data_IF_448228123754
#
_entry.id   IF_448228123754
#
_cell.length_a   1.000
_cell.length_b   1.000
_cell.length_c   1.000
_cell.angle_alpha   90.00
_cell.angle_beta   90.00
_cell.angle_gamma   90.00
#
_symmetry.space_group_name_H-M   'P 1'
#
loop_
_entity.id
_entity.type
_entity.pdbx_description
1 polymer ?
#
# COMPACT_ATOMS: atom_id res chain seq x y z
N UNK A 1 12.60 27.36 81.91
CA UNK A 1 13.18 26.33 80.47
C UNK A 1 12.24 25.23 79.80
N UNK A 2 10.87 24.57 80.46
CA UNK A 2 9.85 23.54 79.99
C UNK A 2 9.79 24.12 78.32
N UNK A 3 8.97 25.35 78.49
CA UNK A 3 8.20 25.75 77.03
C UNK A 3 9.58 26.10 76.02
N UNK A 4 10.86 26.06 75.71
CA UNK A 4 11.87 25.99 74.77
C UNK A 4 11.87 24.68 74.65
N UNK A 5 11.92 23.57 75.29
CA UNK A 5 11.82 21.99 74.84
C UNK A 5 11.15 21.61 74.16
N UNK A 6 9.40 22.39 74.37
CA UNK A 6 8.21 21.70 74.12
C UNK A 6 7.95 21.92 72.52
N UNK A 7 8.68 23.25 72.37
CA UNK A 7 8.68 23.93 70.96
C UNK A 7 10.03 23.12 70.27
N UNK A 8 10.69 23.09 70.72
CA UNK A 8 12.35 22.05 69.89
C UNK A 8 11.37 20.67 69.48
N UNK A 9 10.81 19.93 70.65
CA UNK A 9 10.05 18.68 70.00
C UNK A 9 9.06 18.69 69.28
N UNK A 10 8.07 19.85 69.38
CA UNK A 10 7.28 20.07 67.92
C UNK A 10 8.03 20.34 66.84
N UNK A 11 8.88 21.09 66.58
CA UNK A 11 9.66 21.46 65.44
C UNK A 11 10.30 19.88 64.88
N UNK A 12 11.04 18.90 66.08
CA UNK A 12 11.41 17.90 65.33
C UNK A 12 10.33 16.98 65.05
N UNK A 13 9.36 16.88 65.48
CA UNK A 13 8.13 16.70 64.83
C UNK A 13 7.60 16.84 63.92
N UNK A 14 7.57 17.93 63.70
CA UNK A 14 7.23 18.32 62.36
C UNK A 14 8.36 17.54 60.90
N UNK A 15 9.86 18.11 61.25
CA UNK A 15 10.84 17.68 60.37
C UNK A 15 10.76 16.57 60.06
N UNK A 16 10.16 15.19 61.33
CA UNK A 16 10.60 14.22 60.85
C UNK A 16 8.88 13.98 60.13
N UNK A 17 7.80 14.32 60.07
CA UNK A 17 6.82 14.10 59.30
C UNK A 17 6.59 14.58 57.33
N UNK A 18 8.02 15.49 57.46
CA UNK A 18 8.09 16.20 56.63
C UNK A 18 9.05 15.36 55.63
N UNK A 19 10.30 14.66 56.40
CA UNK A 19 10.77 13.89 55.47
C UNK A 19 9.83 12.85 55.30
N UNK A 20 9.53 12.40 55.91
CA UNK A 20 8.17 11.23 55.56
C UNK A 20 7.67 11.64 54.30
N UNK A 21 6.74 12.39 54.35
CA UNK A 21 6.05 13.06 53.34
C UNK A 21 7.16 13.39 51.67
N UNK A 22 8.55 13.46 52.23
CA UNK A 22 9.76 13.75 51.08
C UNK A 22 10.05 12.24 50.75
N UNK A 23 10.01 11.25 51.39
CA UNK A 23 10.24 9.71 51.03
C UNK A 23 9.26 9.40 50.14
N UNK A 24 7.95 9.46 50.47
CA UNK A 24 6.43 8.98 49.82
C UNK A 24 6.30 9.73 48.49
N UNK A 25 6.99 11.13 48.57
CA UNK A 25 6.79 11.94 47.15
C UNK A 25 7.95 11.30 46.41
N UNK A 26 9.13 11.02 46.90
CA UNK A 26 10.32 10.25 46.02
C UNK A 26 9.75 8.83 45.33
N UNK A 27 8.79 8.19 46.02
CA UNK A 27 8.27 7.15 45.65
C UNK A 27 7.53 7.14 44.46
N UNK A 28 6.54 8.12 44.70
CA UNK A 28 5.19 8.84 43.81
C UNK A 28 6.51 9.20 42.45
N UNK A 29 7.34 9.82 42.74
CA UNK A 29 7.91 10.18 41.41
C UNK A 29 8.67 9.01 40.37
N UNK A 30 9.08 8.16 41.14
CA UNK A 30 9.97 6.88 40.89
C UNK A 30 8.72 5.95 39.91
N UNK A 31 7.64 5.80 40.51
CA UNK A 31 6.34 5.45 39.67
C UNK A 31 6.16 6.20 38.82
N UNK A 32 6.30 7.70 38.48
CA UNK A 32 5.54 8.37 37.78
C UNK A 32 6.73 7.79 36.64
N UNK A 33 8.23 8.09 37.04
CA UNK A 33 8.77 7.88 35.52
C UNK A 33 9.08 6.60 35.38
N UNK A 34 8.52 5.49 35.82
CA UNK A 34 8.60 3.92 35.49
C UNK A 34 7.23 4.09 34.24
N UNK A 35 6.08 4.97 34.88
CA UNK A 35 4.93 4.94 34.53
C UNK A 35 5.25 5.38 32.81
N UNK A 36 6.20 6.40 32.35
CA UNK A 36 6.37 7.79 31.50
C UNK A 36 7.02 6.75 30.29
N UNK A 37 8.28 5.72 31.03
CA UNK A 37 9.14 4.64 30.36
C UNK A 37 8.06 3.60 29.99
N UNK A 38 7.19 3.15 30.92
CA UNK A 38 6.21 2.20 29.81
C UNK A 38 5.00 3.01 29.20
N UNK A 39 4.87 3.92 28.90
CA UNK A 39 4.10 4.75 28.09
C UNK A 39 4.67 4.77 26.84
N UNK A 40 5.96 5.18 27.07
CA UNK A 40 6.76 5.76 25.62
C UNK A 40 6.93 4.11 24.94
N UNK A 41 7.67 3.00 25.64
CA UNK A 41 7.68 2.32 25.03
C UNK A 41 6.20 1.24 24.12
N UNK A 42 5.35 1.81 25.02
CA UNK A 42 4.02 1.45 23.94
C UNK A 42 3.74 1.94 23.33
N UNK A 43 3.84 3.12 23.18
CA UNK A 43 3.87 4.51 21.79
C UNK A 43 4.83 4.13 20.88
N UNK A 44 5.85 3.85 20.60
CA UNK A 44 6.69 3.43 19.53
C UNK A 44 6.01 1.50 19.28
N UNK A 45 5.78 1.02 20.11
CA UNK A 45 5.16 -0.48 19.83
C UNK A 45 3.75 -0.31 18.75
N UNK A 46 3.07 0.48 19.21
CA UNK A 46 1.99 1.03 18.69
C UNK A 46 2.25 1.43 17.11
N UNK A 47 3.01 2.48 16.92
CA UNK A 47 3.95 3.54 15.79
C UNK A 47 4.14 2.42 14.63
N UNK A 48 4.96 1.45 15.50
CA UNK A 48 5.82 0.02 14.52
C UNK A 48 4.35 -0.28 14.20
N UNK A 49 3.51 -1.43 14.88
CA UNK A 49 2.42 -1.84 14.00
C UNK A 49 1.53 -1.28 13.39
N UNK A 50 1.36 0.19 13.59
CA UNK A 50 0.63 0.86 12.68
C UNK A 50 1.35 1.23 11.24
N UNK A 51 2.45 1.20 11.19
CA UNK A 51 3.55 1.41 10.12
C UNK A 51 3.24 -0.06 9.21
N UNK A 52 3.15 -1.57 10.03
CA UNK A 52 3.03 -2.64 9.44
C UNK A 52 1.83 -2.80 8.98
N UNK A 53 0.82 -2.25 9.69
CA UNK A 53 -0.73 -2.18 9.17
C UNK A 53 -1.09 -1.57 7.80
N UNK A 54 -0.25 -0.53 7.72
CA UNK A 54 0.03 0.66 6.43
C UNK A 54 -0.07 -0.31 5.46
N UNK A 55 1.01 -1.02 5.63
CA UNK A 55 1.91 -2.19 4.18
C UNK A 55 0.96 -3.01 3.81
N UNK A 56 0.05 -3.51 4.92
CA UNK A 56 -0.83 -4.64 4.75
C UNK A 56 -2.00 -4.21 3.66
N UNK A 57 -2.22 -3.02 4.43
CA UNK A 57 -3.83 -2.72 3.96
C UNK A 57 -3.66 -2.60 1.74
N UNK A 58 -4.84 -3.52 1.60
CA UNK A 58 -4.79 -3.45 0.24
C UNK A 58 -5.56 -2.08 -0.26
N UNK A 59 -5.22 -1.47 -1.88
CA UNK A 59 -5.73 -0.39 -2.90
C UNK A 59 -7.35 -0.46 -2.69
N UNK A 60 -7.47 0.69 -2.57
CA UNK A 60 -9.46 0.77 -2.15
C UNK A 60 -9.74 0.33 -3.65
N UNK A 61 -11.32 0.24 -3.69
CA UNK A 61 -12.26 -0.28 -4.92
C UNK A 61 -11.85 1.39 -5.96
N UNK A 62 -11.82 2.65 -5.54
CA UNK A 62 -11.60 3.70 -6.46
C UNK A 62 -10.43 3.28 -7.17
N UNK A 63 -9.32 3.20 -6.16
CA UNK A 63 -7.91 3.02 -6.62
C UNK A 63 -8.18 2.11 -7.81
N UNK A 64 -8.40 0.67 -7.70
CA UNK A 64 -8.39 0.16 -8.53
C UNK A 64 -9.19 0.06 -9.77
N UNK A 65 -10.20 0.63 -9.54
CA UNK A 65 -11.01 1.07 -10.92
C UNK A 65 -10.15 2.54 -11.75
N UNK A 66 -9.54 3.45 -11.02
CA UNK A 66 -8.92 4.35 -12.06
C UNK A 66 -7.36 3.19 -12.29
N UNK A 67 -6.87 2.07 -11.64
CA UNK A 67 -5.77 1.65 -12.68
C UNK A 67 -6.72 0.63 -13.76
N UNK A 68 -7.99 -0.21 -13.36
CA UNK A 68 -8.61 -0.19 -14.69
C UNK A 68 -8.30 0.53 -15.86
N UNK A 69 -9.10 1.93 -15.56
CA UNK A 69 -9.01 2.84 -16.53
C UNK A 69 -7.62 3.01 -17.24
N UNK A 70 -6.39 3.24 -16.63
CA UNK A 70 -5.28 3.15 -17.62
C UNK A 70 -4.97 2.23 -17.86
N UNK A 71 -5.14 0.96 -17.95
CA UNK A 71 -4.96 -0.25 -18.63
C UNK A 71 -5.99 -0.27 -19.50
N UNK A 72 -7.19 0.03 -19.32
CA UNK A 72 -8.02 -0.13 -20.36
C UNK A 72 -7.79 0.79 -21.66
N UNK A 73 -7.14 2.24 -21.28
CA UNK A 73 -6.92 3.20 -22.14
C UNK A 73 -5.51 3.07 -22.32
N UNK A 74 -4.80 2.11 -22.46
CA UNK A 74 -3.37 1.91 -22.83
C UNK A 74 -3.74 0.88 -24.15
N UNK A 75 -4.37 -0.07 -23.41
CA UNK A 75 -4.89 -1.42 -24.12
C UNK A 75 -5.23 -0.67 -25.52
N UNK A 76 -6.32 -0.08 -25.63
CA UNK A 76 -6.59 0.21 -26.57
C UNK A 76 -6.13 1.02 -27.47
N UNK A 77 -4.59 1.69 -26.74
CA UNK A 77 -3.65 2.96 -27.70
C UNK A 77 -2.90 1.46 -28.42
N UNK A 78 -2.40 0.49 -27.80
CA UNK A 78 -1.15 -0.43 -28.02
C UNK A 78 -2.28 -1.36 -29.27
N UNK A 79 -3.20 -1.45 -29.01
CA UNK A 79 -4.25 -2.08 -29.90
C UNK A 79 -4.37 -1.33 -31.78
N UNK A 80 -4.58 -0.25 -31.75
CA UNK A 80 -4.57 0.88 -32.87
C UNK A 80 -3.46 0.76 -32.84
N UNK A 81 -2.13 0.69 -32.16
CA UNK A 81 -1.09 0.69 -32.67
C UNK A 81 -0.53 0.05 -33.71
N UNK A 82 -0.95 -1.21 -32.56
CA UNK A 82 -0.84 -2.84 -33.48
C UNK A 82 -1.59 -3.17 -34.86
N UNK A 83 -2.66 -2.67 -35.16
CA UNK A 83 -3.02 -2.38 -36.57
C UNK A 83 -3.20 -1.24 -36.86
N UNK A 84 -1.89 -0.47 -36.63
CA UNK A 84 -1.68 1.01 -37.73
C UNK A 84 -1.48 0.48 -39.09
N UNK A 85 -1.49 -0.85 -39.51
CA UNK A 85 -1.30 -0.97 -41.05
C UNK A 85 -2.62 -1.64 -41.65
N UNK A 86 -3.74 -1.44 -41.06
CA UNK A 86 -4.52 -1.89 -41.36
C UNK A 86 -5.32 -3.64 -40.21
N UNK A 87 -6.31 -3.81 -40.26
CA UNK A 87 -6.99 -4.95 -39.79
C UNK A 87 -7.00 -6.33 -40.82
N UNK A 88 -7.01 -7.07 -40.41
CA UNK A 88 -6.53 -8.44 -41.63
C UNK A 88 -7.25 -9.17 -41.63
N UNK A 89 -8.88 -8.74 -41.54
CA UNK A 89 -9.89 -9.44 -41.98
C UNK A 89 -11.09 -7.89 -42.16
N UNK A 90 -12.35 -8.84 -42.76
CA UNK A 90 -13.57 -7.58 -43.49
C UNK A 90 -14.16 -6.85 -42.05
N UNK A 91 -14.36 -5.71 -42.49
CA UNK A 91 -15.35 -4.63 -42.45
C UNK A 91 -16.21 -4.62 -40.77
N UNK A 92 -17.09 -6.07 -41.08
CA UNK A 92 -17.82 -6.51 -40.12
C UNK A 92 -17.67 -7.25 -38.98
N UNK A 93 -16.29 -8.08 -39.33
CA UNK A 93 -15.63 -8.38 -37.96
C UNK A 93 -14.01 -7.71 -37.53
N UNK A 94 -13.91 -6.40 -37.78
CA UNK A 94 -12.83 -5.79 -36.77
C UNK A 94 -12.93 -5.59 -36.29
N UNK A 95 -14.53 -5.35 -35.16
CA UNK A 95 -14.82 -4.93 -34.48
C UNK A 95 -14.14 -6.05 -33.06
N UNK A 96 -15.06 -7.17 -33.81
CA UNK A 96 -14.43 -8.42 -32.61
C UNK A 96 -13.30 -8.59 -33.28
N UNK A 97 -11.86 -8.40 -33.71
CA UNK A 97 -10.63 -8.93 -33.72
C UNK A 97 -10.25 -7.30 -32.92
N UNK A 98 -10.61 -6.54 -33.29
CA UNK A 98 -10.20 -5.45 -31.95
C UNK A 98 -10.35 -5.70 -30.48
N UNK A 99 -11.54 -5.69 -29.92
CA UNK A 99 -11.85 -6.53 -28.88
C UNK A 99 -10.95 -7.72 -28.36
N UNK A 100 -10.93 -8.94 -29.03
CA UNK A 100 -9.77 -9.79 -28.80
C UNK A 100 -8.78 -9.04 -28.52
N UNK A 101 -8.34 -8.54 -29.50
CA UNK A 101 -6.44 -8.16 -29.30
C UNK A 101 -6.71 -7.07 -28.41
N UNK A 102 -7.15 -5.97 -27.57
CA UNK A 102 -7.34 -5.11 -26.95
C UNK A 102 -7.70 -6.08 -25.25
N UNK A 103 -7.98 -7.46 -25.39
CA UNK A 103 -8.37 -8.17 -24.18
C UNK A 103 -6.73 -8.80 -24.22
N UNK A 104 -6.32 -9.23 -25.29
CA UNK A 104 -4.96 -9.87 -24.78
C UNK A 104 -3.85 -8.86 -24.76
N UNK A 105 -4.08 -7.64 -24.63
CA UNK A 105 -2.83 -6.65 -23.88
C UNK A 105 -3.11 -6.21 -22.53
N UNK A 106 -4.54 -6.23 -22.39
CA UNK A 106 -5.36 -6.09 -20.68
C UNK A 106 -4.48 -7.14 -19.97
N UNK A 107 -4.86 -8.61 -20.90
CA UNK A 107 -4.27 -9.79 -19.79
C UNK A 107 -1.93 -9.25 -19.53
N UNK A 108 -1.81 -9.12 -20.71
CA UNK A 108 -0.35 -8.75 -20.67
C UNK A 108 0.20 -7.79 -19.86
N UNK A 109 -0.53 -6.58 -19.73
CA UNK A 109 -0.58 -5.28 -18.62
C UNK A 109 -0.60 -6.16 -17.31
N UNK A 110 -1.63 -6.83 -16.93
CA UNK A 110 -1.73 -7.06 -15.30
C UNK A 110 -0.88 -7.89 -15.39
N UNK A 111 -0.35 -9.27 -16.10
CA UNK A 111 0.89 -10.19 -15.96
C UNK A 111 2.18 -9.72 -15.31
N UNK A 112 2.47 -8.43 -16.44
CA UNK A 112 3.80 -7.79 -16.22
C UNK A 112 3.29 -7.05 -14.57
N UNK A 113 2.25 -6.11 -14.27
CA UNK A 113 2.16 -5.58 -12.98
C UNK A 113 2.53 -6.42 -12.05
N UNK A 114 1.58 -7.73 -12.09
CA UNK A 114 1.49 -8.63 -10.87
C UNK A 114 3.28 -9.33 -10.98
N UNK A 115 3.95 -9.67 -11.65
CA UNK A 115 5.15 -10.35 -11.92
C UNK A 115 6.09 -8.61 -11.08
N UNK A 116 6.17 -7.69 -11.43
CA UNK A 116 7.04 -6.35 -10.95
C UNK A 116 6.73 -6.29 -9.19
N UNK A 117 4.82 -6.24 -8.81
CA UNK A 117 4.89 -6.20 -7.43
C UNK A 117 5.48 -7.17 -6.62
N UNK A 118 5.61 -9.09 -7.43
CA UNK A 118 5.13 -9.64 -6.74
C UNK A 118 3.91 -9.92 -5.94
N UNK A 119 2.90 -9.70 -6.76
CA UNK A 119 1.54 -10.17 -6.02
C UNK A 119 0.56 -11.13 -7.37
N UNK A 120 -0.06 -12.17 -6.49
CA UNK A 120 -1.33 -12.86 -7.05
C UNK A 120 -2.19 -11.99 -7.96
N UNK A 121 -2.79 -11.09 -7.40
CA UNK A 121 -3.74 -10.21 -8.08
C UNK A 121 -3.23 -8.93 -7.74
N UNK A 122 -4.16 -8.15 -8.80
CA UNK A 122 -3.90 -6.48 -8.97
C UNK A 122 -4.61 -5.76 -7.81
N UNK A 123 -5.66 -6.47 -7.23
CA UNK A 123 -6.21 -5.81 -6.16
C UNK A 123 -5.48 -6.19 -4.94
N UNK A 124 -4.25 -7.01 -4.66
CA UNK A 124 -3.57 -7.18 -3.49
C UNK A 124 -2.79 -6.22 -3.76
N UNK A 125 -2.29 -5.74 -5.06
CA UNK A 125 -1.27 -4.32 -4.34
C UNK A 125 -1.43 -3.47 -3.41
N UNK A 126 -0.61 -2.70 -2.21
CA UNK A 126 -0.42 -2.19 -1.08
C UNK A 126 -0.93 -1.06 -1.71
N UNK A 127 -1.51 -0.44 -0.27
CA UNK A 127 -2.00 1.34 -0.61
C UNK A 127 -0.64 2.09 -0.56
N UNK A 128 0.40 1.60 0.01
CA UNK A 128 1.71 2.24 0.06
C UNK A 128 2.22 2.05 -1.12
N UNK A 129 1.85 1.59 -2.53
CA UNK A 129 2.50 1.10 -3.57
C UNK A 129 1.87 1.94 -4.52
N UNK A 130 0.43 2.67 -4.38
CA UNK A 130 -0.65 2.93 -4.81
C UNK A 130 0.08 4.01 -6.53
N UNK A 131 0.79 4.73 -6.03
CA UNK A 131 1.33 5.96 -6.95
C UNK A 131 2.68 5.67 -7.69
N UNK A 132 3.46 4.32 -7.39
CA UNK A 132 4.32 4.07 -7.93
C UNK A 132 4.07 2.65 -9.26
N UNK A 133 2.31 2.25 -8.66
CA UNK A 133 1.82 1.23 -9.81
C UNK A 133 1.31 2.42 -10.79
N UNK A 134 0.73 3.24 -10.67
CA UNK A 134 0.07 4.21 -11.56
C UNK A 134 1.56 4.55 -12.40
N UNK A 135 2.75 5.02 -12.04
CA UNK A 135 3.56 5.25 -12.84
C UNK A 135 4.29 3.99 -13.53
N UNK A 136 4.59 3.04 -13.49
CA UNK A 136 4.55 1.41 -13.79
C UNK A 136 4.22 1.64 -15.04
N UNK A 137 2.30 1.59 -14.93
CA UNK A 137 1.43 1.66 -15.81
C UNK A 137 1.25 2.81 -16.98
N UNK A 138 2.02 3.57 -16.61
CA UNK A 138 2.47 4.54 -17.71
C UNK A 138 3.49 4.37 -17.92
N UNK A 139 3.72 4.47 -17.40
CA UNK A 139 5.82 4.07 -18.47
C UNK A 139 5.63 2.86 -19.09
N UNK A 140 4.90 1.52 -19.20
CA UNK A 140 4.59 0.42 -20.34
C UNK A 140 4.74 1.32 -21.45
N UNK A 141 5.22 0.83 -22.43
CA UNK A 141 4.57 1.21 -24.17
C UNK A 141 4.75 -0.35 -24.58
N UNK A 142 4.15 0.09 -25.83
CA UNK A 142 3.98 -0.61 -27.10
C UNK A 142 5.35 -1.45 -27.74
N UNK A 143 6.19 -0.86 -27.53
CA UNK A 143 7.33 -1.87 -27.04
C UNK A 143 7.90 -2.67 -26.91
N UNK A 144 7.54 -2.43 -25.64
CA UNK A 144 8.01 -3.77 -24.23
C UNK A 144 7.32 -4.94 -24.35
N UNK A 145 6.21 -5.75 -25.34
CA UNK A 145 5.38 -6.59 -25.45
C UNK A 145 6.38 -7.16 -26.28
N UNK A 146 6.87 -8.56 -26.12
CA UNK A 146 7.16 -9.89 -26.73
C UNK A 146 6.24 -10.18 -27.64
N UNK A 147 6.45 -10.53 -28.62
CA UNK A 147 5.80 -10.83 -29.84
C UNK A 147 4.93 -12.17 -29.47
N UNK A 148 5.77 -13.34 -28.67
CA UNK A 148 4.76 -14.42 -27.90
C UNK A 148 4.25 -13.74 -27.20
N UNK A 149 3.87 -12.85 -26.23
CA UNK A 149 2.78 -12.07 -25.70
C UNK A 149 1.35 -11.98 -26.39
N UNK A 150 2.29 -11.20 -27.75
CA UNK A 150 0.56 -10.95 -28.69
C UNK A 150 0.39 -11.85 -29.59
N UNK A 151 0.96 -13.11 -29.86
CA UNK A 151 0.62 -14.03 -30.83
C UNK A 151 -0.27 -15.27 -30.28
N UNK A 152 -1.38 -15.09 -29.07
CA UNK A 152 -2.31 -15.88 -28.32
C UNK A 152 -3.47 -15.58 -29.70
N UNK A 153 -3.55 -16.26 -31.09
CA UNK A 153 -4.35 -16.16 -32.01
C UNK A 153 -5.22 -17.36 -32.07
N UNK A 154 -4.74 -18.48 -31.14
CA UNK A 154 -5.78 -19.58 -30.71
C UNK A 154 -7.09 -19.20 -30.12
N UNK A 155 -7.09 -18.13 -29.30
CA UNK A 155 -8.71 -17.44 -29.08
C UNK A 155 -9.33 -16.63 -30.18
N UNK A 156 -8.95 -16.68 -31.80
CA UNK A 156 -9.53 -15.73 -32.66
C UNK A 156 -10.55 -16.88 -33.62
N UNK A 157 -11.72 -17.30 -33.07
CA UNK A 157 -12.31 -17.88 -33.91
C UNK A 157 -13.41 -16.46 -34.47
N UNK A 158 -12.92 -16.25 -35.67
CA UNK A 158 -13.14 -15.44 -36.50
C UNK A 158 -13.04 -15.69 -38.11
N UNK A 159 -14.51 -15.97 -38.72
CA UNK A 159 -14.18 -16.16 -40.05
C UNK A 159 -13.41 -15.21 -41.10
N UNK A 160 -12.80 -15.74 -41.89
CA UNK A 160 -11.60 -15.06 -42.94
C UNK A 160 -10.36 -15.01 -42.08
N UNK A 161 -10.22 -15.24 -41.03
CA UNK A 161 -9.14 -15.08 -40.19
C UNK A 161 -7.95 -16.36 -40.07
N UNK A 162 -7.41 -16.93 -41.87
CA UNK A 162 -7.08 -18.09 -42.13
C UNK A 162 -5.55 -18.42 -40.81
N UNK A 163 -5.51 -19.19 -40.49
CA UNK A 163 -4.53 -19.89 -39.83
C UNK A 163 -3.37 -20.50 -40.83
N UNK A 164 -2.18 -19.77 -40.95
CA UNK A 164 -1.24 -20.12 -42.06
C UNK A 164 -0.49 -20.59 -40.96
#
# INVERSE_FOLDING_TARGET
MAKRKDELIFLQNHIKQTNEQGKQLEQVVTRLLDLEDRVENRVSYVEEMVEEIKKEVPITYEQQKELQSIVQSKSNEFTREYYKNGIPVEKRYQSELFKKKKGQFIRAMWTRLKEYFNVPRYTAIQKVDYDRTKQFLTMIAFKDFKQHELEDKASWNIPGLVEE
#
